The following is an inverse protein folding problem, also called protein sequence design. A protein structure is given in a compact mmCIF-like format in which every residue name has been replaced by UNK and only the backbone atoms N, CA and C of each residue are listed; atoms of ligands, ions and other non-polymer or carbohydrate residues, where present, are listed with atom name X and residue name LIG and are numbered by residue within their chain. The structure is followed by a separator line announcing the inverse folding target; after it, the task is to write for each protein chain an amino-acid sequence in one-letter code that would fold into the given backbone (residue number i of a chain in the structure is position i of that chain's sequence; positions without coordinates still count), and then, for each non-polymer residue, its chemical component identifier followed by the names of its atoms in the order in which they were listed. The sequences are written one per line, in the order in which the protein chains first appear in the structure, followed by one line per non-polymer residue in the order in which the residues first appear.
data_IF_729237252235
#
_entry.id   IF_729237252235
#
_cell.length_a   1.000
_cell.length_b   1.000
_cell.length_c   1.000
_cell.angle_alpha   90.00
_cell.angle_beta   90.00
_cell.angle_gamma   90.00
#
_symmetry.space_group_name_H-M   'P 1'
#
loop_
_entity.id
_entity.type
_entity.pdbx_description
1 polymer ?
#
# COMPACT_ATOMS: atom_id res chain seq x y z
N UNK A 1 -15.69 -44.03 -30.18
CA UNK A 1 -15.83 -42.54 -31.11
C UNK A 1 -15.99 -41.75 -30.04
N UNK A 2 -16.91 -41.90 -29.81
CA UNK A 2 -17.70 -40.27 -28.17
C UNK A 2 -16.08 -40.43 -27.28
N UNK A 3 -15.88 -41.15 -26.57
CA UNK A 3 -14.66 -41.30 -25.43
C UNK A 3 -13.82 -40.82 -26.22
N UNK A 4 -12.96 -40.69 -27.11
CA UNK A 4 -11.86 -39.96 -27.71
C UNK A 4 -12.00 -39.05 -28.23
N UNK A 5 -13.04 -38.56 -28.34
CA UNK A 5 -13.52 -37.44 -28.64
C UNK A 5 -13.03 -36.33 -27.27
N UNK A 6 -13.73 -37.25 -26.09
CA UNK A 6 -14.01 -36.14 -24.95
C UNK A 6 -12.43 -36.13 -24.34
N UNK A 7 -11.43 -37.14 -24.57
CA UNK A 7 -10.71 -36.93 -24.13
C UNK A 7 -9.39 -36.34 -24.83
N UNK A 8 -9.66 -36.15 -25.99
CA UNK A 8 -9.50 -34.66 -26.88
C UNK A 8 -9.32 -33.57 -26.19
N UNK A 9 -10.47 -33.40 -26.13
CA UNK A 9 -11.03 -32.11 -25.45
C UNK A 9 -10.65 -31.51 -24.51
N UNK A 10 -10.78 -32.55 -23.31
CA UNK A 10 -10.50 -32.52 -21.75
C UNK A 10 -8.72 -31.93 -22.10
N UNK A 11 -7.86 -32.74 -22.85
CA UNK A 11 -6.01 -32.52 -23.05
C UNK A 11 -6.62 -31.33 -23.76
N UNK A 12 -6.79 -30.74 -24.95
CA UNK A 12 -6.53 -29.49 -25.58
C UNK A 12 -7.41 -28.05 -24.24
N UNK A 13 -8.25 -28.59 -23.15
CA UNK A 13 -8.13 -27.60 -22.25
C UNK A 13 -7.67 -27.12 -21.58
N UNK A 14 -6.30 -28.50 -20.97
CA UNK A 14 -5.41 -28.44 -20.01
C UNK A 14 -4.08 -27.67 -20.59
N UNK A 15 -3.95 -28.17 -22.05
CA UNK A 15 -3.00 -26.98 -22.52
C UNK A 15 -3.19 -25.88 -22.70
N UNK A 16 -4.43 -25.44 -23.09
CA UNK A 16 -5.05 -24.14 -23.19
C UNK A 16 -5.06 -23.56 -21.12
N UNK A 17 -5.17 -24.19 -20.33
CA UNK A 17 -5.08 -23.56 -19.10
C UNK A 17 -3.34 -23.48 -18.97
N UNK A 18 -2.56 -24.25 -18.71
CA UNK A 18 -1.36 -24.43 -18.99
C UNK A 18 -0.79 -22.73 -19.74
N UNK A 19 -0.85 -22.82 -21.02
CA UNK A 19 -0.29 -21.64 -22.07
C UNK A 19 -1.17 -20.46 -21.71
N UNK A 20 -1.94 -20.30 -20.65
CA UNK A 20 -2.52 -19.18 -20.20
C UNK A 20 -2.40 -18.75 -18.45
N UNK A 21 -1.59 -19.59 -17.86
CA UNK A 21 -1.56 -19.72 -16.79
C UNK A 21 -0.24 -18.13 -16.50
N UNK A 22 -1.41 -17.24 -15.95
CA UNK A 22 -0.83 -16.03 -15.77
C UNK A 22 0.03 -16.05 -14.65
N UNK A 23 1.35 -16.25 -15.04
CA UNK A 23 2.36 -16.11 -13.25
C UNK A 23 1.72 -14.57 -12.57
N UNK A 24 1.70 -14.95 -11.44
CA UNK A 24 0.74 -13.55 -10.57
C UNK A 24 2.05 -12.20 -10.46
N UNK A 25 1.66 -11.28 -11.39
CA UNK A 25 3.00 -10.69 -11.90
C UNK A 25 2.90 -9.38 -10.29
N UNK A 26 3.65 -9.83 -8.70
CA UNK A 26 3.71 -9.04 -8.10
C UNK A 26 3.92 -7.88 -7.62
N UNK A 27 3.23 -7.29 -7.75
CA UNK A 27 2.73 -5.55 -7.70
C UNK A 27 3.97 -4.88 -6.65
N UNK A 28 4.29 -3.73 -7.11
CA UNK A 28 5.00 -3.00 -6.33
C UNK A 28 4.60 -1.75 -5.57
N UNK A 29 4.81 -2.03 -4.23
CA UNK A 29 4.12 -1.17 -3.49
C UNK A 29 4.86 0.09 -3.75
N UNK A 30 4.54 1.48 -3.69
CA UNK A 30 5.62 3.05 -3.63
C UNK A 30 4.49 3.54 -2.35
N UNK A 31 5.33 3.51 -1.09
CA UNK A 31 4.46 4.97 -0.58
C UNK A 31 5.12 5.92 -0.26
N UNK A 32 4.58 6.91 -0.57
CA UNK A 32 4.71 8.61 -0.86
C UNK A 32 4.19 8.72 1.13
N UNK A 33 4.82 9.91 1.51
CA UNK A 33 4.56 10.58 2.74
C UNK A 33 4.95 11.86 2.33
N UNK A 34 3.75 12.79 2.76
CA UNK A 34 4.35 14.39 3.06
C UNK A 34 4.43 14.79 4.20
N UNK A 35 5.27 15.64 4.55
CA UNK A 35 5.26 16.01 6.27
C UNK A 35 4.06 17.48 6.26
N UNK A 36 3.62 17.37 7.76
CA UNK A 36 2.53 18.33 7.98
C UNK A 36 1.14 18.78 7.28
N UNK A 37 0.78 17.36 5.58
CA UNK A 37 -0.20 17.54 4.74
C UNK A 37 -1.34 18.08 6.04
N UNK A 38 -2.23 19.14 5.67
CA UNK A 38 -3.81 18.90 6.74
C UNK A 38 -4.84 19.30 5.53
N UNK A 39 -5.83 19.15 5.87
CA UNK A 39 -7.10 19.27 5.34
C UNK A 39 -7.69 20.57 5.41
N UNK A 40 -7.12 20.89 6.94
CA UNK A 40 -7.97 22.32 7.46
C UNK A 40 -7.67 23.52 6.48
N UNK A 41 -6.66 23.50 5.94
CA UNK A 41 -5.89 24.43 5.66
C UNK A 41 -5.85 24.63 4.36
N UNK A 42 -7.14 23.51 3.28
CA UNK A 42 -7.25 22.95 2.15
C UNK A 42 -5.93 22.98 1.43
N UNK A 43 -4.70 22.48 1.79
CA UNK A 43 -3.31 22.14 1.26
C UNK A 43 -3.20 21.18 -0.32
N UNK A 44 -4.36 20.07 -0.25
CA UNK A 44 -4.78 19.74 -1.20
C UNK A 44 -5.44 20.12 -2.64
N UNK A 45 -5.76 21.61 -2.51
CA UNK A 45 -6.19 22.19 -3.13
C UNK A 45 -4.96 23.00 -4.37
N UNK A 46 -3.89 23.05 -3.69
CA UNK A 46 -2.88 23.28 -4.33
C UNK A 46 -2.29 22.18 -5.32
N UNK A 47 -2.63 20.85 -5.05
CA UNK A 47 -1.80 19.87 -5.60
C UNK A 47 -2.65 19.48 -6.88
N UNK A 48 -3.21 19.86 -7.34
CA UNK A 48 -4.20 19.47 -8.58
C UNK A 48 -3.52 18.16 -9.71
N UNK A 49 -2.14 18.27 -9.52
CA UNK A 49 -1.67 16.53 -10.33
C UNK A 49 -1.89 15.18 -9.37
N UNK A 50 -1.80 15.66 -7.94
CA UNK A 50 -2.22 14.69 -6.93
C UNK A 50 -3.65 14.40 -7.18
N UNK A 51 -4.59 14.86 -6.90
CA UNK A 51 -5.88 15.36 -7.32
C UNK A 51 -6.50 14.44 -8.43
N UNK A 52 -5.44 14.77 -9.66
CA UNK A 52 -5.67 13.83 -10.70
C UNK A 52 -5.48 13.05 -10.92
N UNK A 53 -4.36 12.09 -10.18
CA UNK A 53 -3.48 10.87 -10.28
C UNK A 53 -3.68 9.60 -9.45
N UNK A 54 -4.05 10.63 -8.06
CA UNK A 54 -4.82 9.80 -6.87
C UNK A 54 -6.08 9.41 -6.78
N UNK A 55 -6.32 10.80 -6.36
CA UNK A 55 -7.51 10.91 -5.55
C UNK A 55 -8.85 10.19 -6.42
N UNK A 56 -8.91 10.55 -8.50
CA UNK A 56 -9.90 10.70 -9.51
C UNK A 56 -9.52 8.96 -9.41
N UNK A 57 -8.35 8.26 -9.75
CA UNK A 57 -8.04 7.26 -10.37
C UNK A 57 -8.09 6.30 -8.95
N UNK A 58 -7.83 6.42 -7.84
CA UNK A 58 -7.50 5.73 -6.63
C UNK A 58 -8.59 5.28 -5.48
N UNK A 59 -8.52 5.63 -4.59
CA UNK A 59 -9.60 5.42 -3.41
C UNK A 59 -8.73 6.38 -2.53
N UNK A 60 -9.77 7.41 -1.87
CA UNK A 60 -9.55 8.39 -0.28
C UNK A 60 -10.13 7.81 0.29
N UNK A 61 -9.14 7.82 1.61
CA UNK A 61 -9.89 7.41 3.05
C UNK A 61 -10.17 8.74 3.87
N UNK A 62 -11.11 9.11 3.89
CA UNK A 62 -12.05 10.13 4.39
C UNK A 62 -11.61 10.43 6.31
N UNK A 63 -11.59 8.89 6.77
CA UNK A 63 -11.36 8.24 8.42
C UNK A 63 -9.70 7.67 8.54
N UNK A 64 -8.86 8.64 7.75
CA UNK A 64 -7.65 8.21 8.13
C UNK A 64 -6.54 9.27 9.11
N UNK A 65 -6.82 8.33 10.14
CA UNK A 65 -5.87 9.12 11.36
C UNK A 65 -4.04 8.97 11.99
N UNK A 66 -3.75 9.80 12.75
CA UNK A 66 -2.63 9.34 13.14
C UNK A 66 -2.90 9.10 14.52
N UNK A 67 -2.48 8.02 14.94
CA UNK A 67 -2.32 8.04 16.64
C UNK A 67 -1.51 8.75 17.45
N UNK A 68 -0.09 9.56 16.91
CA UNK A 68 0.35 10.19 17.33
C UNK A 68 0.95 11.80 16.40
N UNK A 69 0.47 12.83 16.72
CA UNK A 69 0.84 13.60 15.74
C UNK A 69 2.08 14.65 15.87
N UNK A 70 3.26 14.08 15.51
CA UNK A 70 4.54 13.95 15.91
C UNK A 70 5.51 13.31 15.19
N UNK A 71 6.43 14.28 13.97
CA UNK A 71 7.01 13.85 12.72
C UNK A 71 7.73 12.07 13.42
N UNK A 72 8.69 11.84 13.84
CA UNK A 72 9.74 10.58 14.67
C UNK A 72 8.54 9.73 14.57
N UNK A 73 7.79 9.97 15.86
CA UNK A 73 6.66 8.63 16.34
C UNK A 73 5.99 8.61 15.08
N UNK A 74 5.45 9.62 14.48
CA UNK A 74 4.37 9.24 13.25
C UNK A 74 4.86 8.10 12.71
N UNK A 75 6.05 8.65 11.74
CA UNK A 75 7.00 7.87 10.53
C UNK A 75 7.21 6.53 11.19
N UNK A 76 7.63 6.31 12.50
CA UNK A 76 7.98 5.07 13.19
C UNK A 76 6.74 4.07 13.10
N UNK A 77 5.93 5.03 13.76
CA UNK A 77 3.99 3.61 13.53
C UNK A 77 3.78 3.37 12.25
N UNK A 78 3.96 4.15 11.22
CA UNK A 78 3.92 3.40 9.68
C UNK A 78 5.08 2.40 9.27
N UNK A 79 6.04 2.59 9.71
CA UNK A 79 6.94 1.68 9.09
C UNK A 79 6.99 0.60 10.00
N UNK A 80 6.93 0.27 11.25
CA UNK A 80 6.96 -1.02 11.73
C UNK A 80 5.33 -1.32 12.10
N UNK A 81 4.29 -0.47 11.96
CA UNK A 81 2.95 -1.06 12.50
C UNK A 81 2.97 -0.67 14.46
N UNK A 82 3.34 -0.41 15.00
CA UNK A 82 3.44 -0.31 16.27
C UNK A 82 3.21 0.99 16.70
N UNK A 83 2.17 0.63 18.04
CA UNK A 83 2.42 2.38 18.47
C UNK A 83 3.24 2.66 19.35
N UNK A 84 3.43 4.37 19.57
CA UNK A 84 4.67 4.58 19.97
C UNK A 84 4.89 4.39 21.78
N UNK A 85 4.23 3.46 22.40
CA UNK A 85 4.21 2.94 23.61
C UNK A 85 5.16 1.58 23.34
N UNK A 86 4.87 1.22 21.89
CA UNK A 86 6.00 0.08 21.78
C UNK A 86 7.31 0.28 20.71
N UNK A 87 6.95 1.05 19.81
CA UNK A 87 8.82 1.20 19.97
C UNK A 87 9.42 2.34 19.84
N UNK A 88 8.68 3.18 20.84
CA UNK A 88 9.91 4.12 22.41
C UNK A 88 10.52 5.18 21.10
N UNK A 89 9.62 5.91 20.10
CA UNK A 89 10.16 7.29 19.58
C UNK A 89 9.02 7.78 19.91
N UNK A 90 9.52 8.94 21.29
CA UNK A 90 8.35 9.79 21.33
C UNK A 90 8.48 11.41 21.34
N UNK A 91 9.71 11.54 20.53
CA UNK A 91 9.78 13.24 20.01
C UNK A 91 10.92 13.51 18.77
N UNK A 92 10.81 14.25 18.23
CA UNK A 92 11.41 14.45 17.18
C UNK A 92 12.81 14.88 17.77
N UNK A 93 13.65 15.23 18.72
CA UNK A 93 14.73 15.10 19.29
C UNK A 93 15.68 14.02 19.46
N UNK A 94 15.87 13.49 19.28
CA UNK A 94 15.97 11.57 18.91
C UNK A 94 16.52 11.24 17.51
N UNK A 95 16.75 10.21 17.70
CA UNK A 95 16.32 9.05 16.51
C UNK A 95 15.47 9.15 15.78
N UNK A 96 14.74 9.38 15.18
CA UNK A 96 13.67 8.83 14.11
C UNK A 96 13.49 7.10 14.38
N UNK A 97 14.63 6.38 14.75
CA UNK A 97 14.39 5.35 15.13
C UNK A 97 14.34 4.42 16.36
N UNK A 98 13.29 3.34 16.39
CA UNK A 98 14.07 2.66 18.12
C UNK A 98 14.41 1.16 17.52
N UNK A 99 14.75 0.66 18.78
CA UNK A 99 16.01 -0.30 19.28
C UNK A 99 15.30 -1.52 18.38
N UNK A 100 13.99 -1.82 17.79
CA UNK A 100 13.37 -2.55 17.28
C UNK A 100 13.73 -2.62 15.73
N UNK A 101 14.45 -1.36 14.95
CA UNK A 101 14.37 -0.85 13.69
C UNK A 101 15.45 0.01 13.61
N UNK A 102 16.93 -0.48 14.04
CA UNK A 102 18.16 0.18 13.34
C UNK A 102 18.60 -0.61 12.18
#
# INVERSE_FOLDING_TARGET
MREQAETLVILAMALVAVVFGHGETRKNVVLIITDDQDIELGSMTFMPKVMRLMKEKGTEFTGGFVSTPICCPSRSSILTGMYVHNHNVHTNNHNCSGEEWK
#
